data_IF_178555948695
#
_entry.id   IF_178555948695
#
_cell.length_a   1.000
_cell.length_b   1.000
_cell.length_c   1.000
_cell.angle_alpha   90.00
_cell.angle_beta   90.00
_cell.angle_gamma   90.00
#
_symmetry.space_group_name_H-M   'P 1'
#
loop_
_entity.id
_entity.type
_entity.pdbx_description
1 polymer ?
#
# COMPACT_ATOMS: atom_id res chain seq x y z
N UNK A 1 11.65 -35.93 7.69
CA UNK A 1 10.78 -36.32 6.41
C UNK A 1 10.61 -35.32 5.69
N UNK A 2 10.59 -35.54 4.59
CA UNK A 2 10.82 -34.75 3.23
C UNK A 2 9.56 -34.62 2.39
N UNK A 3 8.83 -33.31 2.33
CA UNK A 3 7.93 -33.04 1.65
C UNK A 3 8.10 -31.63 0.87
N UNK A 4 8.55 -31.72 -0.50
CA UNK A 4 8.49 -31.56 -1.60
C UNK A 4 7.52 -30.18 -2.29
N UNK A 5 8.31 -29.49 -2.67
CA UNK A 5 8.02 -28.55 -3.47
C UNK A 5 7.76 -28.54 -4.61
N UNK A 6 6.28 -27.89 -5.22
CA UNK A 6 5.99 -28.48 -6.54
C UNK A 6 5.87 -26.99 -6.76
N UNK A 7 6.57 -26.94 -8.42
CA UNK A 7 6.86 -25.54 -8.93
C UNK A 7 5.54 -25.93 -10.38
N UNK A 8 4.81 -25.10 -10.12
CA UNK A 8 3.71 -25.58 -11.47
C UNK A 8 3.86 -24.04 -12.45
N UNK A 9 4.92 -24.64 -13.38
CA UNK A 9 5.03 -23.47 -14.28
C UNK A 9 4.10 -23.80 -15.35
N UNK A 10 3.18 -22.91 -15.53
CA UNK A 10 2.24 -22.67 -16.28
C UNK A 10 3.00 -21.40 -17.85
N UNK A 11 3.34 -22.43 -18.45
CA UNK A 11 3.94 -21.79 -20.23
C UNK A 11 2.30 -21.65 -20.85
N UNK A 12 1.88 -19.97 -20.71
CA UNK A 12 0.74 -19.65 -21.61
C UNK A 12 1.45 -18.66 -22.90
N UNK A 13 1.88 -19.60 -23.69
CA UNK A 13 1.94 -18.80 -25.17
C UNK A 13 0.45 -18.47 -26.06
N UNK A 14 0.45 -17.19 -26.22
CA UNK A 14 -0.30 -16.71 -26.97
C UNK A 14 0.51 -16.21 -28.12
N UNK A 15 0.63 -16.58 -28.95
CA UNK A 15 1.49 -16.10 -30.53
C UNK A 15 0.26 -15.15 -31.28
N UNK A 16 0.29 -13.56 -31.27
CA UNK A 16 -0.55 -13.20 -32.41
C UNK A 16 0.15 -12.18 -32.90
N UNK A 17 0.91 -12.76 -34.29
CA UNK A 17 1.28 -11.99 -35.09
C UNK A 17 0.89 -10.73 -35.88
N UNK A 18 1.10 -9.59 -36.29
CA UNK A 18 1.20 -8.64 -37.72
C UNK A 18 2.59 -8.07 -37.58
N UNK A 19 3.13 -8.25 -38.74
CA UNK A 19 3.47 -7.34 -39.30
C UNK A 19 3.86 -5.69 -39.13
N UNK A 20 5.05 -5.27 -38.95
CA UNK A 20 5.87 -4.09 -38.84
C UNK A 20 7.02 -3.44 -39.23
N UNK A 21 7.70 -3.13 -40.13
CA UNK A 21 8.95 -2.97 -40.24
C UNK A 21 9.11 -1.52 -39.30
N UNK A 22 9.93 -0.98 -38.51
CA UNK A 22 10.52 -0.09 -37.90
C UNK A 22 11.20 -0.30 -36.75
N UNK A 23 12.31 0.20 -37.13
CA UNK A 23 13.29 0.61 -36.33
C UNK A 23 12.46 1.47 -34.87
N UNK A 24 12.27 1.35 -34.01
CA UNK A 24 11.59 2.29 -33.31
C UNK A 24 12.97 1.60 -31.47
N UNK A 25 13.26 2.66 -31.30
CA UNK A 25 14.01 2.14 -29.63
C UNK A 25 12.77 2.31 -28.67
N UNK A 26 12.11 0.40 -28.18
CA UNK A 26 11.22 0.67 -27.95
C UNK A 26 11.59 0.61 -26.41
N UNK A 27 11.57 1.97 -25.89
CA UNK A 27 11.59 2.38 -24.53
C UNK A 27 10.49 2.03 -23.46
N UNK A 28 10.02 1.20 -22.46
CA UNK A 28 9.75 0.84 -21.43
C UNK A 28 8.21 1.89 -21.04
N UNK A 29 6.92 2.07 -21.24
CA UNK A 29 6.58 3.40 -20.07
C UNK A 29 7.09 3.20 -18.68
N UNK A 30 7.05 3.92 -17.90
CA UNK A 30 6.90 3.93 -16.26
C UNK A 30 5.17 4.02 -16.36
N UNK A 31 5.14 3.38 -14.95
CA UNK A 31 3.77 3.21 -14.44
C UNK A 31 4.07 3.44 -12.85
N UNK A 32 2.68 3.95 -12.13
CA UNK A 32 2.26 4.07 -10.76
C UNK A 32 0.85 3.81 -10.70
N UNK A 33 0.63 3.21 -9.60
CA UNK A 33 -0.75 3.24 -8.71
C UNK A 33 -0.85 3.25 -7.31
N UNK A 34 -1.80 4.04 -6.92
CA UNK A 34 -2.18 4.45 -5.82
C UNK A 34 -3.75 3.77 -5.55
N UNK A 35 -3.43 3.26 -4.48
CA UNK A 35 -5.36 2.50 -4.24
C UNK A 35 -5.25 2.97 -2.89
N UNK A 36 -6.76 3.58 -2.22
CA UNK A 36 -6.75 3.63 -0.49
C UNK A 36 -8.34 3.45 -0.36
N UNK A 37 -8.75 2.09 0.40
CA UNK A 37 -9.59 1.68 0.78
C UNK A 37 -10.30 2.18 1.96
N UNK A 38 -10.92 2.92 2.62
CA UNK A 38 -11.30 3.78 4.00
C UNK A 38 -12.61 3.12 4.53
N UNK A 39 -13.15 2.14 5.61
CA UNK A 39 -14.11 1.69 5.52
C UNK A 39 -14.98 2.43 6.68
N UNK A 40 -15.84 3.02 6.28
CA UNK A 40 -16.76 4.25 6.97
C UNK A 40 -17.86 3.61 7.63
N UNK A 41 -17.68 3.34 9.29
CA UNK A 41 -18.99 2.79 9.77
C UNK A 41 -19.68 3.86 9.64
N UNK A 42 -21.08 3.94 8.14
CA UNK A 42 -22.27 4.45 9.12
C UNK A 42 -23.37 4.21 10.13
N UNK A 43 -23.51 4.62 10.91
CA UNK A 43 -24.37 4.56 11.81
C UNK A 43 -25.52 5.63 11.76
N UNK A 44 -26.27 5.04 10.75
CA UNK A 44 -27.45 5.44 10.74
C UNK A 44 -28.37 5.45 11.85
N UNK A 45 -28.63 7.15 12.47
CA UNK A 45 -29.91 6.94 13.83
C UNK A 45 -30.92 8.13 13.10
N UNK A 46 -31.18 7.89 12.76
CA UNK A 46 -32.77 8.97 12.58
C UNK A 46 -34.08 8.74 13.42
N UNK A 47 -34.21 9.50 13.64
CA UNK A 47 -36.06 9.71 14.21
C UNK A 47 -35.93 11.55 14.38
N UNK A 48 -37.23 11.69 13.44
CA UNK A 48 -38.09 13.07 13.27
C UNK A 48 -38.92 13.35 14.65
N UNK A 49 -38.36 14.12 15.03
CA UNK A 49 -39.39 14.78 16.03
C UNK A 49 -40.10 16.03 15.74
N UNK A 50 -41.08 16.18 15.19
CA UNK A 50 -42.07 17.06 14.83
C UNK A 50 -42.16 17.95 16.42
N UNK A 51 -42.06 19.51 16.07
CA UNK A 51 -42.74 19.96 17.13
C UNK A 51 -43.04 21.72 16.43
N UNK A 52 -44.72 22.13 16.66
CA UNK A 52 -44.63 23.42 16.42
C UNK A 52 -43.92 24.37 17.65
N UNK A 53 -43.96 25.72 17.18
CA UNK A 53 -44.42 27.32 17.46
C UNK A 53 -43.41 27.09 19.21
N UNK A 54 -42.46 28.62 19.47
CA UNK A 54 -43.09 29.78 20.06
C UNK A 54 -42.02 30.45 20.45
N UNK A 55 -41.43 31.88 19.63
CA UNK A 55 -40.25 32.42 20.23
C UNK A 55 -40.47 32.84 21.98
N UNK A 56 -39.56 32.19 22.67
CA UNK A 56 -39.32 32.94 24.07
C UNK A 56 -37.78 33.45 24.31
N UNK A 57 -37.34 33.93 24.56
CA UNK A 57 -35.93 34.46 24.78
C UNK A 57 -35.38 33.55 26.52
N UNK A 58 -34.13 32.58 26.77
CA UNK A 58 -34.06 32.73 27.98
C UNK A 58 -32.35 32.34 27.81
N UNK A 59 -31.49 32.60 28.47
CA UNK A 59 -30.71 32.45 28.73
C UNK A 59 -29.79 30.51 28.51
N UNK A 60 -29.22 30.78 27.43
CA UNK A 60 -28.14 29.44 27.18
C UNK A 60 -27.18 29.08 27.27
N UNK A 61 -26.96 28.54 28.72
CA UNK A 61 -25.67 27.91 28.95
C UNK A 61 -25.58 27.40 27.99
N UNK A 62 -24.19 27.60 27.37
CA UNK A 62 -23.69 26.75 26.00
C UNK A 62 -22.81 25.72 26.51
N UNK A 63 -23.55 24.35 26.86
CA UNK A 63 -23.45 23.17 27.45
C UNK A 63 -22.68 22.82 25.58
N UNK A 64 -21.59 23.03 25.18
CA UNK A 64 -20.94 22.66 24.26
C UNK A 64 -20.52 21.31 24.50
N UNK A 65 -21.44 20.15 24.44
CA UNK A 65 -21.52 18.47 24.46
C UNK A 65 -20.29 18.21 23.42
N UNK A 66 -19.34 18.15 23.96
CA UNK A 66 -17.99 17.34 22.94
C UNK A 66 -18.44 16.04 22.67
N UNK A 67 -18.90 15.79 21.23
CA UNK A 67 -19.69 14.59 20.89
C UNK A 67 -18.20 14.13 20.33
N UNK A 68 -17.64 12.76 21.72
CA UNK A 68 -16.47 12.36 21.27
C UNK A 68 -16.71 11.32 19.85
N UNK A 69 -16.59 11.59 18.53
CA UNK A 69 -16.87 10.50 17.78
C UNK A 69 -16.03 9.49 17.68
N UNK A 70 -15.60 8.25 18.40
CA UNK A 70 -14.97 7.37 17.86
C UNK A 70 -15.27 6.49 17.32
N UNK A 71 -14.52 6.73 15.57
CA UNK A 71 -14.77 5.69 14.70
C UNK A 71 -13.96 4.66 14.84
N UNK A 72 -14.03 3.15 14.84
CA UNK A 72 -13.63 2.20 14.71
C UNK A 72 -12.64 2.54 13.57
N UNK A 73 -11.18 2.57 13.53
CA UNK A 73 -10.46 2.54 12.27
C UNK A 73 -9.75 2.00 11.45
N UNK A 74 -10.23 1.59 10.52
CA UNK A 74 -10.05 0.63 9.55
C UNK A 74 -9.68 1.00 8.17
N UNK A 75 -8.73 0.37 7.13
CA UNK A 75 -8.71 1.31 6.19
C UNK A 75 -7.47 -0.01 5.32
N UNK A 76 -7.33 -0.20 4.21
CA UNK A 76 -6.40 -0.56 3.07
C UNK A 76 -5.81 0.40 2.15
N UNK A 77 -4.49 0.09 2.22
CA UNK A 77 -4.48 1.08 1.23
C UNK A 77 -3.01 0.04 0.32
N UNK A 78 -2.88 0.45 -0.86
CA UNK A 78 -1.63 -0.29 -1.85
C UNK A 78 -1.29 0.92 -2.77
N UNK A 79 0.21 0.36 -3.00
CA UNK A 79 1.08 1.44 -3.93
C UNK A 79 1.96 0.52 -5.01
N UNK A 80 2.27 0.83 -6.17
CA UNK A 80 3.38 0.62 -7.08
C UNK A 80 4.02 0.93 -7.46
N UNK A 81 4.98 1.12 -8.16
CA UNK A 81 5.83 1.94 -9.12
C UNK A 81 6.72 0.80 -10.07
N UNK A 82 6.02 0.53 -11.09
CA UNK A 82 7.02 -0.12 -12.21
C UNK A 82 7.76 0.81 -13.44
N UNK A 83 8.86 1.68 -13.42
CA UNK A 83 9.89 2.26 -14.02
C UNK A 83 10.94 1.38 -15.45
N UNK A 84 10.51 1.04 -15.83
CA UNK A 84 11.63 0.24 -17.20
C UNK A 84 12.79 1.45 -17.20
N UNK A 85 13.03 2.70 -17.24
CA UNK A 85 14.13 3.45 -17.74
C UNK A 85 15.15 3.50 -16.67
N UNK A 86 14.18 4.08 -15.19
CA UNK A 86 15.16 3.92 -14.00
C UNK A 86 15.66 3.22 -13.48
N UNK A 87 14.57 1.58 -13.66
CA UNK A 87 14.90 0.40 -12.80
C UNK A 87 14.30 0.82 -12.25
N UNK A 88 13.68 1.73 -11.55
CA UNK A 88 12.57 1.58 -10.29
C UNK A 88 11.30 0.76 -10.04
N UNK A 89 11.15 0.16 -8.86
CA UNK A 89 10.38 -1.33 -9.06
C UNK A 89 10.24 -1.18 -7.04
N UNK A 90 8.87 -0.88 -6.91
CA UNK A 90 8.40 -0.57 -5.63
C UNK A 90 7.65 -1.76 -5.19
N UNK A 91 6.78 -1.83 -4.38
CA UNK A 91 5.66 -1.96 -3.94
C UNK A 91 5.63 -1.90 -2.74
N UNK A 92 4.00 -1.81 -2.28
CA UNK A 92 3.26 -1.45 -0.87
C UNK A 92 2.28 -2.13 -0.66
N UNK A 93 1.84 -2.87 0.00
CA UNK A 93 0.23 -2.96 0.52
C UNK A 93 0.41 -3.15 2.14
N UNK A 94 -0.70 -2.34 3.07
CA UNK A 94 -0.92 -2.25 3.97
C UNK A 94 -2.21 -2.31 4.45
N UNK A 95 -2.97 -2.96 5.33
CA UNK A 95 -3.93 -3.14 6.24
C UNK A 95 -4.24 -2.25 7.50
N UNK A 96 -5.11 -1.98 7.76
CA UNK A 96 -5.52 -1.49 9.18
C UNK A 96 -6.67 -2.00 9.90
N UNK A 97 -6.76 -2.52 10.61
CA UNK A 97 -8.37 -3.05 11.69
C UNK A 97 -7.86 -2.62 12.85
N UNK A 98 -8.61 -1.72 13.71
CA UNK A 98 -8.45 -1.60 14.28
C UNK A 98 -7.37 -0.31 15.23
N UNK A 99 -6.74 -1.87 16.15
CA UNK A 99 -5.61 -1.45 16.68
C UNK A 99 -4.37 -2.43 16.08
N UNK A 100 -4.81 -3.04 15.40
CA UNK A 100 -3.79 -4.06 14.09
C UNK A 100 -3.82 -3.47 12.85
N UNK A 101 -2.05 -3.66 12.76
CA UNK A 101 -1.66 -3.08 11.47
C UNK A 101 -0.86 -4.20 11.18
N UNK A 102 -1.01 -4.67 9.56
CA UNK A 102 -0.35 -5.53 8.76
C UNK A 102 0.02 -4.59 7.83
N UNK A 103 1.17 -5.11 6.98
CA UNK A 103 1.84 -4.83 5.88
C UNK A 103 2.88 -5.71 4.96
N UNK A 104 2.86 -4.81 4.50
CA UNK A 104 4.47 -5.49 3.18
C UNK A 104 4.87 -4.62 2.34
N UNK A 105 6.28 -4.10 2.18
CA UNK A 105 6.91 -3.54 1.13
C UNK A 105 7.85 -3.91 0.27
N UNK A 106 8.51 -4.11 -0.92
CA UNK A 106 9.23 -4.52 -1.45
C UNK A 106 9.82 -3.38 -2.37
N UNK A 107 11.20 -3.31 -2.39
CA UNK A 107 12.33 -2.65 -3.12
C UNK A 107 13.29 -2.87 -3.77
N UNK A 108 13.42 -2.59 -4.84
CA UNK A 108 14.18 -3.25 -5.80
C UNK A 108 15.82 -2.38 -5.50
N UNK A 109 17.09 -2.46 -4.71
CA UNK A 109 17.72 -1.68 -4.46
C UNK A 109 18.99 -1.58 -5.52
N UNK A 110 19.47 -0.42 -5.50
CA UNK A 110 20.64 -0.26 -6.17
C UNK A 110 21.99 -0.91 -6.33
N UNK A 111 22.03 -1.97 -5.22
CA UNK A 111 23.25 -2.73 -5.04
C UNK A 111 22.81 -4.23 -6.00
N UNK A 112 21.20 -4.24 -6.87
CA UNK A 112 20.79 -5.20 -7.27
C UNK A 112 19.67 -6.55 -6.55
N UNK A 113 19.68 -5.97 -5.00
CA UNK A 113 19.12 -7.13 -4.39
C UNK A 113 17.84 -6.54 -3.73
N UNK A 114 16.70 -7.38 -3.86
CA UNK A 114 15.68 -7.01 -3.94
C UNK A 114 14.98 -6.66 -2.14
N UNK A 115 14.53 -6.08 -1.50
CA UNK A 115 14.41 -6.21 0.01
C UNK A 115 12.98 -6.28 0.58
N UNK A 116 12.34 -7.47 1.18
CA UNK A 116 11.10 -7.00 0.87
C UNK A 116 10.71 -7.20 2.45
N UNK A 117 9.92 -6.18 3.25
CA UNK A 117 9.88 -6.31 4.60
C UNK A 117 8.36 -6.76 5.12
N UNK A 118 7.77 -7.78 6.10
CA UNK A 118 6.59 -8.08 6.57
C UNK A 118 6.58 -6.89 7.58
N UNK A 119 5.70 -6.21 8.22
CA UNK A 119 5.76 -5.85 9.68
C UNK A 119 3.70 -6.29 9.83
N UNK A 120 3.57 -6.47 10.99
CA UNK A 120 2.63 -6.18 12.15
C UNK A 120 2.93 -5.03 13.32
N UNK A 121 1.85 -4.65 13.78
CA UNK A 121 2.18 -3.87 14.52
C UNK A 121 0.49 -3.82 15.69
N UNK A 122 0.63 -4.42 17.02
CA UNK A 122 -0.57 -4.34 17.64
C UNK A 122 -0.27 -3.50 19.37
N UNK A 123 -1.40 -3.72 19.79
CA UNK A 123 -0.89 -3.40 21.19
C UNK A 123 -0.29 -4.16 22.29
N UNK A 124 -0.58 -4.81 21.86
CA UNK A 124 0.31 -6.32 22.70
C UNK A 124 1.64 -6.53 23.10
N UNK A 125 2.01 -6.67 21.56
CA UNK A 125 3.54 -7.11 20.80
C UNK A 125 4.62 -5.80 20.58
N UNK A 126 3.78 -4.76 20.74
CA UNK A 126 4.12 -3.37 19.27
C UNK A 126 4.45 -3.71 17.93
N UNK A 127 5.08 -2.78 17.44
CA UNK A 127 5.84 -3.16 15.89
C UNK A 127 6.67 -4.57 15.68
N UNK A 128 6.60 -5.00 15.16
CA UNK A 128 7.67 -6.27 14.65
C UNK A 128 7.77 -6.44 13.05
N UNK A 129 8.75 -6.64 12.68
CA UNK A 129 9.36 -6.61 11.07
C UNK A 129 9.86 -7.90 11.01
N UNK A 130 10.05 -8.59 9.94
CA UNK A 130 10.34 -9.67 9.23
C UNK A 130 11.33 -8.84 8.04
N UNK A 131 12.56 -9.10 7.90
CA UNK A 131 13.36 -8.14 6.66
C UNK A 131 13.98 -9.30 5.53
N UNK A 132 13.33 -9.49 4.42
CA UNK A 132 14.19 -10.54 3.66
C UNK A 132 14.30 -9.86 2.86
N UNK A 133 16.13 -10.57 1.86
CA UNK A 133 17.05 -9.62 1.05
C UNK A 133 17.38 -10.79 -0.18
N UNK A 134 17.19 -10.48 -1.02
CA UNK A 134 17.03 -11.52 -1.99
C UNK A 134 18.32 -11.38 -3.20
N UNK A 135 18.66 -12.02 -3.49
CA UNK A 135 19.89 -11.58 -4.87
C UNK A 135 21.00 -11.56 -4.12
N UNK A 136 22.62 -10.76 -4.90
CA UNK A 136 23.48 -10.84 -4.70
C UNK A 136 23.98 -9.61 -5.11
N UNK A 137 24.47 -8.70 -3.73
CA UNK A 137 24.74 -7.33 -3.17
C UNK A 137 26.01 -6.83 -3.93
N UNK A 138 25.88 -6.03 -5.49
CA UNK A 138 27.29 -5.87 -6.00
C UNK A 138 27.49 -4.27 -5.05
N UNK A 139 29.03 -4.22 -4.82
CA UNK A 139 29.28 -3.19 -4.22
C UNK A 139 30.22 -2.17 -5.73
N UNK A 140 29.35 -1.12 -6.43
CA UNK A 140 30.32 -0.47 -7.15
C UNK A 140 31.85 0.07 -6.48
N UNK A 141 32.84 -0.36 -6.98
CA UNK A 141 34.26 0.29 -6.67
C UNK A 141 34.22 1.38 -7.89
N UNK A 142 34.23 2.80 -7.01
CA UNK A 142 34.42 3.98 -7.41
C UNK A 142 35.70 3.99 -8.40
N UNK A 143 36.16 3.30 -9.40
CA UNK A 143 36.79 3.81 -10.71
C UNK A 143 37.85 5.38 -9.95
N UNK A 144 38.99 5.73 -9.37
CA UNK A 144 39.41 6.80 -9.48
C UNK A 144 40.44 6.71 -10.84
N UNK A 145 39.91 7.59 -12.02
CA UNK A 145 40.56 7.83 -13.37
C UNK A 145 41.52 8.80 -12.72
N UNK A 146 42.62 8.38 -12.43
CA UNK A 146 43.90 9.58 -12.44
C UNK A 146 44.25 9.83 -13.66
N UNK A 147 43.94 11.62 -13.93
CA UNK A 147 44.27 12.15 -15.19
C UNK A 147 45.50 12.93 -14.53
#
# INVERSE_FOLDING_TARGET
MYFKIVVLLGLLAVAAGQHGHGHGHEHGHASSSQNIVLHAVHDHHHAPAHHQHQDNHHHDNHHHHHVDYYAYPKYAFEYKVEDPHTGDKKYQHETRDGDVVKGVYSLHEADGTIRTVKYAADKHSGFNAEVHREGHATHAIPYHHHH
#
